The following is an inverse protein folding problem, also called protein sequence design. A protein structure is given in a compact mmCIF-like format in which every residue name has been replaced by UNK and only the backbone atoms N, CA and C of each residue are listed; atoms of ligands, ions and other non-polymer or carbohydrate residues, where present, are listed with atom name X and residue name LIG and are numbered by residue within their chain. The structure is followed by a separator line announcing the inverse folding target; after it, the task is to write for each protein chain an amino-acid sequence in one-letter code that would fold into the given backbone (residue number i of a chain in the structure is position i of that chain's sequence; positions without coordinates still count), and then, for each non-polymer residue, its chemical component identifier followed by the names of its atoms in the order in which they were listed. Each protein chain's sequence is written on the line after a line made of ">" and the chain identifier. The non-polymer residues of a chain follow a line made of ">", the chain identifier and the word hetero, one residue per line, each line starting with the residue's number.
data_IF_013392915672
#
_entry.id   IF_013392915672
#
_cell.length_a   1.000
_cell.length_b   1.000
_cell.length_c   1.000
_cell.angle_alpha   90.00
_cell.angle_beta   90.00
_cell.angle_gamma   90.00
#
_symmetry.space_group_name_H-M   'P 1'
#
loop_
_entity.id
_entity.type
_entity.pdbx_description
1 polymer ?
#
# COMPACT_ATOMS: atom_id res chain seq x y z
N UNK A 1 15.41 -5.17 1.74
CA UNK A 1 14.14 -5.26 0.96
C UNK A 1 13.03 -5.17 2.09
N UNK A 2 12.17 -4.15 1.62
CA UNK A 2 10.83 -4.02 2.63
C UNK A 2 9.64 -3.76 1.29
N UNK A 3 8.75 -4.37 1.81
CA UNK A 3 7.36 -4.39 0.56
C UNK A 3 6.31 -4.41 2.01
N UNK A 4 5.82 -3.47 1.25
CA UNK A 4 4.02 -2.72 1.91
C UNK A 4 3.02 -2.79 1.11
N UNK A 5 2.24 -3.40 1.44
CA UNK A 5 1.05 -4.01 0.79
C UNK A 5 0.38 -2.50 0.87
N UNK A 6 -0.56 -2.06 0.44
CA UNK A 6 -1.35 -1.00 0.48
C UNK A 6 -2.42 -1.43 -0.38
N UNK A 7 -2.32 -2.20 -0.87
CA UNK A 7 -4.42 -2.81 -1.87
C UNK A 7 -4.36 -4.46 -1.79
N UNK A 8 -4.54 -5.56 -1.37
CA UNK A 8 -5.12 -6.64 -1.77
C UNK A 8 -6.28 -6.45 -1.24
N UNK A 9 -6.65 -8.00 -1.90
CA UNK A 9 -8.44 -8.94 -1.81
C UNK A 9 -8.63 -8.85 -0.54
N UNK A 10 -7.96 -8.85 0.29
CA UNK A 10 -8.49 -9.35 2.03
C UNK A 10 -7.49 -8.28 2.83
N UNK A 11 -7.91 -7.93 3.96
CA UNK A 11 -6.82 -7.55 5.27
C UNK A 11 -6.61 -8.33 6.40
N UNK A 12 -5.52 -8.18 6.83
CA UNK A 12 -5.86 -8.76 8.19
C UNK A 12 -7.06 -8.40 9.34
N UNK A 13 -7.37 -9.52 9.78
CA UNK A 13 -8.52 -9.26 10.80
C UNK A 13 -8.86 -7.83 12.24
N UNK A 14 -7.61 -7.76 12.11
CA UNK A 14 -6.98 -6.60 13.05
C UNK A 14 -6.58 -5.39 12.60
N UNK A 15 -6.80 -5.38 11.53
CA UNK A 15 -6.46 -3.99 10.35
C UNK A 15 -7.65 -3.56 10.26
N UNK A 16 -8.46 -3.50 10.81
CA UNK A 16 -10.27 -2.49 10.55
C UNK A 16 -10.43 -1.15 9.82
N UNK A 17 -9.28 -0.54 9.83
CA UNK A 17 -8.62 0.84 9.64
C UNK A 17 -8.53 0.64 8.23
N UNK A 18 -7.65 -0.63 7.38
CA UNK A 18 -7.34 -0.60 6.48
C UNK A 18 -8.84 -0.89 5.17
N UNK A 19 -8.49 -0.64 3.97
CA UNK A 19 -9.57 -0.85 2.94
C UNK A 19 -9.00 -2.18 1.83
N UNK A 20 -9.69 -3.34 2.12
CA UNK A 20 -9.62 -4.14 1.12
C UNK A 20 -10.34 -4.12 0.01
N UNK A 21 -9.60 -4.17 -1.13
CA UNK A 21 -9.98 -4.30 -2.69
C UNK A 21 -9.97 -4.87 -3.78
N UNK A 22 -10.37 -5.89 -4.59
CA UNK A 22 -10.01 -6.97 -5.64
C UNK A 22 -9.15 -5.45 -6.55
N UNK A 23 -7.77 -5.76 -6.06
CA UNK A 23 -6.97 -5.28 -6.94
C UNK A 23 -5.49 -5.41 -6.27
N UNK A 24 -4.26 -4.80 -6.72
CA UNK A 24 -2.85 -4.58 -6.27
C UNK A 24 -2.35 -3.25 -5.96
N UNK A 25 -1.32 -3.00 -4.58
CA UNK A 25 -0.78 -2.06 -4.81
C UNK A 25 -0.22 -2.47 -3.86
N UNK A 26 2.00 -2.01 -4.07
CA UNK A 26 2.72 -2.33 -2.86
C UNK A 26 3.69 -0.83 -3.10
N UNK A 27 4.09 -0.35 -1.84
CA UNK A 27 5.27 0.16 -1.88
C UNK A 27 6.34 -0.85 -1.82
N UNK A 28 7.41 -0.84 -2.24
CA UNK A 28 8.89 -1.96 -2.05
C UNK A 28 10.20 -0.65 -2.37
N UNK A 29 10.35 -0.81 -1.25
CA UNK A 29 11.86 -0.52 -0.59
C UNK A 29 13.03 -0.93 -0.45
N UNK A 30 13.23 -0.70 -1.46
CA UNK A 30 15.33 -1.41 -1.84
C UNK A 30 16.75 -0.78 -2.02
N UNK A 31 17.91 -0.74 -1.54
CA UNK A 31 18.88 0.07 -1.11
C UNK A 31 19.01 1.73 -1.77
N UNK A 32 18.02 1.90 -0.99
CA UNK A 32 17.89 3.63 -0.82
C UNK A 32 17.13 4.01 -2.29
N UNK A 33 16.36 2.79 -2.82
CA UNK A 33 15.49 3.41 -4.20
C UNK A 33 13.96 2.83 -3.52
N UNK A 34 12.96 3.57 -3.81
CA UNK A 34 11.35 3.46 -3.66
C UNK A 34 10.94 3.13 -4.86
N UNK A 35 9.90 2.26 -5.07
CA UNK A 35 8.96 2.22 -5.78
C UNK A 35 7.49 2.34 -5.45
N UNK A 36 6.67 2.58 -6.02
CA UNK A 36 5.44 2.49 -5.89
C UNK A 36 4.71 1.27 -6.84
N UNK A 37 4.19 -0.23 -7.05
CA UNK A 37 4.28 -0.49 -7.93
C UNK A 37 2.46 -1.09 -7.81
N UNK A 38 2.20 -0.53 -8.81
CA UNK A 38 0.49 -0.65 -9.08
C UNK A 38 -0.43 0.11 -8.05
N UNK A 39 -1.59 0.60 -8.71
CA UNK A 39 -2.98 1.47 -7.99
C UNK A 39 -3.81 0.87 -7.68
N UNK A 40 -4.04 -0.37 -7.92
CA UNK A 40 -5.39 -1.20 -7.72
C UNK A 40 -6.72 -0.29 -8.54
N UNK A 41 -7.63 -0.50 -8.14
CA UNK A 41 -8.94 0.01 -8.58
C UNK A 41 -9.77 1.38 -8.40
N UNK A 42 -8.80 2.39 -7.34
CA UNK A 42 -9.55 3.26 -6.64
C UNK A 42 -8.37 3.63 -5.84
N UNK A 43 -8.23 5.08 -5.49
CA UNK A 43 -7.62 5.97 -4.83
C UNK A 43 -7.16 5.11 -3.29
N UNK A 44 -8.12 4.16 -2.96
CA UNK A 44 -7.45 2.86 -1.85
C UNK A 44 -6.23 3.22 -1.21
N UNK A 45 -5.71 2.65 -2.11
CA UNK A 45 -3.54 2.53 -2.03
C UNK A 45 -3.48 3.83 -1.10
N UNK A 46 -3.70 5.00 -1.53
CA UNK A 46 -3.26 6.05 -0.85
C UNK A 46 -3.56 6.57 0.85
N UNK A 47 -4.90 6.04 0.55
CA UNK A 47 -5.85 5.96 1.92
C UNK A 47 -5.04 5.05 3.17
N UNK A 48 -4.86 3.88 2.36
CA UNK A 48 -4.05 2.80 3.26
C UNK A 48 -2.96 2.87 3.54
N UNK A 49 -2.14 4.08 2.58
CA UNK A 49 -0.77 4.17 2.79
C UNK A 49 -0.55 5.24 4.04
N UNK A 50 -1.13 6.31 3.72
CA UNK A 50 -1.53 7.21 5.26
C UNK A 50 -2.12 6.67 6.63
N UNK A 51 -3.29 5.46 6.40
CA UNK A 51 -3.15 5.10 7.67
C UNK A 51 -2.08 4.36 8.38
N UNK A 52 -1.42 3.28 7.38
CA UNK A 52 0.04 2.68 7.69
C UNK A 52 1.29 3.64 7.94
N UNK A 53 1.18 4.55 7.96
CA UNK A 53 2.18 6.35 8.06
C UNK A 53 3.30 5.87 6.98
N UNK A 54 2.85 5.52 6.06
CA UNK A 54 4.17 5.39 4.65
C UNK A 54 3.93 6.93 3.90
N UNK A 55 4.84 7.32 3.48
CA UNK A 55 5.28 8.11 2.48
C UNK A 55 4.96 7.51 1.83
N UNK A 56 4.28 8.00 0.40
CA UNK A 56 4.19 7.90 -1.03
C UNK A 56 4.52 8.61 -1.94
N UNK A 57 4.78 9.65 -1.44
CA UNK A 57 4.91 11.25 -2.02
C UNK A 57 6.22 11.22 -3.30
N UNK A 58 6.99 10.77 -2.73
CA UNK A 58 8.47 10.95 -2.89
C UNK A 58 8.50 10.23 -4.09
N UNK A 59 8.09 9.08 -4.73
CA UNK A 59 7.84 8.37 -5.88
C UNK A 59 7.23 8.79 -7.02
#
# INVERSE_FOLDING_TARGET
>A
MRVTSLIENSRLESADELTPEFGLSMLVEHGGSTVLFDMGSSPAFADNAARLAVDISAV
#
